data_IF_655578519940
#
_entry.id   IF_655578519940
#
_cell.length_a   1.000
_cell.length_b   1.000
_cell.length_c   1.000
_cell.angle_alpha   90.00
_cell.angle_beta   90.00
_cell.angle_gamma   90.00
#
_symmetry.space_group_name_H-M   'P 1'
#
loop_
_entity.id
_entity.type
_entity.pdbx_description
1 polymer ?
#
# COMPACT_ATOMS: atom_id res chain seq x y z
N UNK A 1 -13.07 -7.06 -27.44
CA UNK A 1 -12.66 -6.30 -26.15
C UNK A 1 -11.66 -5.79 -25.79
N UNK A 2 -12.09 -4.19 -25.22
CA UNK A 2 -10.88 -2.78 -25.74
C UNK A 2 -10.76 -2.46 -24.76
N UNK A 3 -9.71 -1.87 -23.87
CA UNK A 3 -9.67 -1.17 -22.64
C UNK A 3 -10.20 0.67 -22.91
N UNK A 4 -11.33 1.01 -21.97
CA UNK A 4 -11.90 2.47 -22.26
C UNK A 4 -11.02 2.63 -21.29
N UNK A 5 -10.58 2.41 -20.00
CA UNK A 5 -9.64 3.48 -19.53
C UNK A 5 -8.66 3.18 -18.30
N UNK A 6 -7.61 3.72 -18.17
CA UNK A 6 -6.61 2.73 -16.74
C UNK A 6 -6.54 4.21 -16.29
N UNK A 7 -6.67 4.02 -14.70
CA UNK A 7 -6.33 4.78 -13.37
C UNK A 7 -5.32 4.96 -12.58
N UNK A 8 -4.30 5.40 -11.85
CA UNK A 8 -4.57 4.95 -11.04
C UNK A 8 -5.72 5.64 -9.59
N UNK A 9 -5.43 4.72 -8.67
CA UNK A 9 -6.70 5.45 -7.32
C UNK A 9 -5.70 5.25 -5.77
N UNK A 10 -6.48 6.30 -5.33
CA UNK A 10 -5.62 5.76 -3.82
C UNK A 10 -7.41 5.80 -2.74
N UNK A 11 -6.55 4.21 -1.92
CA UNK A 11 -7.74 4.06 -1.04
C UNK A 11 -6.59 2.94 -0.11
N UNK A 12 -7.53 3.10 1.25
CA UNK A 12 -7.02 2.47 2.35
C UNK A 12 -7.11 1.11 1.90
N UNK A 13 -6.49 0.22 1.53
CA UNK A 13 -7.03 -1.18 0.99
C UNK A 13 -6.73 -2.02 2.28
N UNK A 14 -5.85 -2.07 3.11
CA UNK A 14 -5.28 -2.75 4.25
C UNK A 14 -6.22 -2.67 5.29
N UNK A 15 -7.03 -1.92 5.65
CA UNK A 15 -8.23 -1.48 6.92
C UNK A 15 -9.39 -1.91 7.14
N UNK A 16 -9.79 -2.62 7.94
CA UNK A 16 -11.33 -2.55 7.87
C UNK A 16 -11.45 -1.27 7.68
N UNK A 17 -13.40 -1.02 7.99
CA UNK A 17 -13.94 -0.05 8.26
C UNK A 17 -13.91 0.06 9.48
N UNK A 18 -13.19 1.49 10.41
CA UNK A 18 -13.07 1.53 11.72
C UNK A 18 -14.62 1.60 12.44
N UNK A 19 -15.77 1.72 11.78
CA UNK A 19 -17.14 1.28 12.27
C UNK A 19 -17.58 0.06 11.99
N UNK A 20 -16.78 -1.04 11.70
CA UNK A 20 -17.05 -2.19 11.81
C UNK A 20 -17.00 -2.92 12.95
N UNK A 21 -17.55 -2.88 13.96
CA UNK A 21 -17.65 -3.76 15.44
C UNK A 21 -17.48 -4.68 15.42
N UNK A 22 -18.10 -5.84 14.24
CA UNK A 22 -17.38 -7.49 14.32
C UNK A 22 -15.96 -7.54 14.08
N UNK A 23 -14.63 -6.59 13.72
CA UNK A 23 -13.55 -6.81 13.33
C UNK A 23 -13.08 -6.85 15.37
N UNK A 24 -12.42 -7.62 15.58
CA UNK A 24 -11.12 -7.48 16.99
C UNK A 24 -10.10 -5.84 16.97
N UNK A 25 -10.78 -5.06 17.71
CA UNK A 25 -10.25 -4.01 17.85
C UNK A 25 -8.81 -4.51 18.66
N UNK A 26 -8.30 -5.34 18.68
CA UNK A 26 -7.05 -5.61 19.13
C UNK A 26 -6.31 -6.84 18.06
N UNK A 27 -5.00 -6.23 17.13
CA UNK A 27 -4.82 -7.28 15.83
C UNK A 27 -3.49 -7.39 17.33
N UNK A 28 -2.65 -9.01 17.08
CA UNK A 28 -1.26 -8.91 17.94
C UNK A 28 -0.08 -7.68 17.39
N UNK A 29 1.25 -7.40 17.93
CA UNK A 29 2.10 -6.51 16.88
C UNK A 29 2.40 -7.21 16.38
N UNK A 30 2.74 -6.35 14.95
CA UNK A 30 2.97 -7.39 13.62
C UNK A 30 4.71 -7.46 14.48
N UNK A 31 5.12 -8.54 13.42
CA UNK A 31 6.96 -9.24 14.05
C UNK A 31 7.89 -8.05 13.24
N UNK A 32 7.14 -7.47 12.67
CA UNK A 32 8.01 -5.81 11.49
C UNK A 32 8.16 -4.93 12.74
N UNK A 33 7.32 -5.03 13.78
CA UNK A 33 7.58 -3.71 15.03
C UNK A 33 8.39 -4.19 16.01
N UNK A 34 9.12 -5.37 15.75
CA UNK A 34 10.59 -5.31 16.14
C UNK A 34 11.45 -4.98 15.55
N UNK A 35 12.71 -4.91 16.27
CA UNK A 35 14.64 -4.80 15.37
C UNK A 35 14.43 -6.86 14.45
N UNK A 36 14.89 -5.81 13.25
CA UNK A 36 15.01 -6.76 12.31
C UNK A 36 16.14 -6.70 11.60
N UNK A 37 17.14 -7.72 11.33
CA UNK A 37 18.38 -7.37 10.94
C UNK A 37 18.41 -6.67 9.00
N UNK A 38 18.78 -5.53 9.23
CA UNK A 38 18.83 -5.44 7.52
C UNK A 38 19.73 -3.95 7.36
N UNK A 39 20.47 -3.82 6.30
CA UNK A 39 21.75 -2.94 5.89
C UNK A 39 21.75 -1.85 6.69
N UNK A 40 20.88 -1.21 7.24
CA UNK A 40 20.59 -0.17 7.77
C UNK A 40 20.96 -0.56 9.66
N UNK A 41 21.23 -1.88 9.91
CA UNK A 41 21.03 -2.40 11.50
C UNK A 41 22.35 -1.54 11.96
N UNK A 42 23.68 -1.51 11.19
CA UNK A 42 24.83 -0.68 11.52
C UNK A 42 24.90 0.30 12.28
N UNK A 43 23.60 1.46 11.70
CA UNK A 43 23.39 2.52 12.32
C UNK A 43 22.25 2.37 13.48
N UNK A 44 22.81 3.06 14.38
CA UNK A 44 21.72 2.87 15.87
C UNK A 44 20.71 3.71 15.73
N UNK A 45 20.90 4.65 14.86
CA UNK A 45 19.54 5.22 15.01
C UNK A 45 18.19 4.60 14.21
N UNK A 46 18.56 3.82 13.14
CA UNK A 46 18.30 2.47 12.48
C UNK A 46 17.40 1.56 13.13
N UNK A 47 18.73 1.27 13.79
CA UNK A 47 18.51 -0.17 14.22
C UNK A 47 17.32 -0.48 15.38
N UNK A 48 16.22 0.32 15.98
CA UNK A 48 15.01 -0.48 16.28
C UNK A 48 14.06 -0.49 15.64
N UNK A 49 13.62 -0.01 14.53
CA UNK A 49 12.82 0.00 13.79
C UNK A 49 12.96 0.40 11.92
N UNK A 50 13.07 -0.52 11.19
CA UNK A 50 12.65 -0.77 10.02
C UNK A 50 12.12 0.53 9.51
N UNK A 51 11.10 0.87 9.55
CA UNK A 51 10.65 1.95 8.94
C UNK A 51 11.27 3.33 9.23
N UNK A 52 11.89 3.32 10.05
CA UNK A 52 12.32 4.79 10.58
C UNK A 52 13.80 5.28 9.23
N UNK A 53 14.07 4.93 8.64
CA UNK A 53 14.65 4.74 7.07
C UNK A 53 13.80 4.32 5.74
N UNK A 54 12.89 4.09 5.74
CA UNK A 54 12.34 3.67 4.64
C UNK A 54 11.33 5.17 4.12
N UNK A 55 10.70 5.09 3.04
CA UNK A 55 10.02 6.13 2.55
C UNK A 55 8.90 6.03 2.85
N UNK A 56 7.82 7.11 4.39
CA UNK A 56 6.09 6.46 3.73
C UNK A 56 5.52 7.55 2.83
N UNK A 57 5.84 6.09 1.85
CA UNK A 57 4.87 6.18 0.80
C UNK A 57 3.83 5.14 0.59
N UNK A 58 2.61 5.60 0.13
CA UNK A 58 1.30 5.09 0.29
C UNK A 58 1.14 4.58 -0.62
N UNK A 59 0.48 3.10 -0.47
CA UNK A 59 0.11 1.75 -1.73
C UNK A 59 -0.94 2.50 -2.37
N UNK A 60 -1.09 2.03 -3.27
CA UNK A 60 -1.82 2.64 -4.07
C UNK A 60 -3.01 1.41 -5.56
N UNK A 61 -3.67 1.98 -5.85
CA UNK A 61 -4.51 0.80 -6.57
C UNK A 61 -4.26 1.18 -8.16
N UNK A 62 -4.49 0.38 -9.07
CA UNK A 62 -4.40 0.34 -11.22
C UNK A 62 -6.11 -0.31 -11.15
N UNK A 63 -6.46 0.28 -11.84
CA UNK A 63 -8.17 0.59 -11.99
C UNK A 63 -8.46 0.67 -13.25
N UNK A 64 -9.10 -0.76 -14.00
CA UNK A 64 -8.40 -0.56 -15.87
C UNK A 64 -10.27 -1.30 -15.92
N UNK A 65 -10.68 -0.02 -17.04
CA UNK A 65 -12.50 -0.45 -17.16
C UNK A 65 -12.20 -1.12 -18.59
N UNK A 66 -12.94 -1.39 -19.11
CA UNK A 66 -13.21 -2.51 -20.42
C UNK A 66 -14.36 -1.66 -21.22
N UNK A 67 -14.59 -1.52 -22.46
CA UNK A 67 -15.97 -0.93 -22.98
C UNK A 67 -17.53 -1.49 -22.51
N UNK A 68 -17.26 -2.68 -22.25
CA UNK A 68 -18.21 -3.56 -21.79
C UNK A 68 -18.73 -3.40 -20.46
N UNK A 69 -18.11 -2.46 -19.84
CA UNK A 69 -18.16 -2.38 -18.16
C UNK A 69 -17.63 -3.09 -16.83
N UNK A 70 -17.00 -4.17 -17.69
CA UNK A 70 -16.07 -5.11 -16.75
C UNK A 70 -14.84 -4.31 -16.57
N UNK A 71 -14.24 -4.10 -15.21
CA UNK A 71 -13.29 -3.99 -14.17
C UNK A 71 -11.99 -4.60 -13.70
N UNK A 72 -10.63 -4.80 -13.96
CA UNK A 72 -9.84 -5.37 -13.75
C UNK A 72 -9.05 -4.60 -12.46
N UNK A 73 -8.55 -4.79 -11.21
CA UNK A 73 -7.95 -4.06 -10.69
C UNK A 73 -6.81 -4.71 -9.82
N UNK A 74 -5.30 -4.11 -9.54
CA UNK A 74 -4.88 -4.60 -8.77
C UNK A 74 -3.82 -3.58 -8.10
N UNK A 75 -3.35 -4.30 -6.84
CA UNK A 75 -2.45 -3.50 -5.36
C UNK A 75 -1.28 -3.04 -6.24
N UNK A 76 -0.52 -1.68 -6.17
CA UNK A 76 0.66 -1.15 -6.32
C UNK A 76 1.12 -0.55 -5.07
N UNK A 77 2.81 -0.37 -4.92
CA UNK A 77 3.51 -0.10 -4.39
C UNK A 77 4.17 1.04 -4.60
N UNK A 78 5.01 2.04 -3.88
CA UNK A 78 5.82 3.35 -4.02
C UNK A 78 4.64 4.15 -4.57
N UNK A 79 3.59 4.63 -4.21
CA UNK A 79 2.90 5.88 -4.11
C UNK A 79 2.94 6.79 -5.59
N UNK A 80 3.00 7.81 -5.41
CA UNK A 80 2.45 9.00 -5.93
C UNK A 80 3.38 9.30 -6.99
N UNK A 81 5.19 8.56 -6.95
CA UNK A 81 5.82 8.74 -8.24
C UNK A 81 5.34 7.64 -9.30
N UNK A 82 4.92 6.43 -8.70
CA UNK A 82 4.49 5.75 -9.59
C UNK A 82 3.23 5.94 -10.20
N UNK A 83 2.29 6.19 -9.32
CA UNK A 83 0.59 6.50 -9.80
C UNK A 83 0.77 7.61 -10.91
N UNK A 84 1.58 8.65 -10.47
CA UNK A 84 1.97 9.37 -12.24
C UNK A 84 1.78 8.92 -12.92
N UNK A 85 2.97 8.06 -13.39
CA UNK A 85 2.95 7.25 -14.74
C UNK A 85 1.81 6.69 -15.52
N UNK A 86 0.68 5.78 -14.56
CA UNK A 86 -0.49 5.17 -14.90
C UNK A 86 -1.53 6.47 -15.03
N UNK A 87 -1.34 7.41 -15.02
CA UNK A 87 -2.52 8.78 -14.70
C UNK A 87 -1.55 9.56 -16.39
N UNK A 88 -0.72 9.62 -16.92
CA UNK A 88 -0.17 10.09 -17.72
C UNK A 88 -0.41 9.51 -19.34
#
# INVERSE_FOLDING_TARGET
>A
MKIKSIKAVTADFLRPDKSDDTVSKESRPSWNDRPVANPMTRYPRYAKSRPSWTPNWENFGCLIEAEDGNWGFAIANHGKPVATIIDE
#
